data_IF_973068274413
#
_entry.id   IF_973068274413
#
_cell.length_a   1.000
_cell.length_b   1.000
_cell.length_c   1.000
_cell.angle_alpha   90.00
_cell.angle_beta   90.00
_cell.angle_gamma   90.00
#
_symmetry.space_group_name_H-M   'P 1'
#
loop_
_entity.id
_entity.type
_entity.pdbx_description
1 polymer ?
#
# COMPACT_ATOMS: atom_id res chain seq x y z
N UNK A 1 14.09 -11.21 11.87
CA UNK A 1 14.45 -11.25 10.53
C UNK A 1 13.52 -11.46 8.91
N UNK A 2 13.38 -12.74 9.22
CA UNK A 2 12.58 -13.89 7.74
C UNK A 2 11.58 -13.70 7.76
N UNK A 3 10.61 -13.93 9.00
CA UNK A 3 9.38 -13.59 9.48
C UNK A 3 8.74 -12.28 9.43
N UNK A 4 9.33 -10.81 9.91
CA UNK A 4 8.98 -9.71 9.86
C UNK A 4 9.11 -9.04 8.38
N UNK A 5 10.27 -9.50 7.87
CA UNK A 5 9.91 -9.31 5.91
C UNK A 5 9.05 -10.04 5.39
N UNK A 6 8.12 -11.15 5.95
CA UNK A 6 7.21 -11.97 5.22
C UNK A 6 5.64 -11.26 5.81
N UNK A 7 5.71 -11.16 7.41
CA UNK A 7 4.43 -9.99 7.64
C UNK A 7 4.48 -8.79 6.86
N UNK A 8 5.88 -8.02 7.21
CA UNK A 8 5.80 -6.73 5.88
C UNK A 8 5.35 -6.70 4.75
N UNK A 9 5.35 -7.53 3.77
CA UNK A 9 5.24 -8.06 2.49
C UNK A 9 3.82 -9.07 1.92
N UNK A 10 2.99 -9.30 3.36
CA UNK A 10 2.29 -10.10 3.09
C UNK A 10 1.08 -9.14 3.23
N UNK A 11 1.02 -8.13 4.54
CA UNK A 11 -0.02 -6.91 5.03
C UNK A 11 0.63 -6.26 3.89
N UNK A 12 1.46 -5.75 3.52
CA UNK A 12 1.79 -4.25 2.41
C UNK A 12 1.39 -4.79 1.06
N UNK A 13 1.49 -6.29 0.58
CA UNK A 13 1.08 -6.55 -0.60
C UNK A 13 -0.09 -7.57 -0.51
N UNK A 14 -0.66 -8.44 -0.10
CA UNK A 14 -1.80 -8.84 -0.14
C UNK A 14 -3.09 -8.43 0.06
N UNK A 15 -3.01 -7.08 1.27
CA UNK A 15 -4.52 -6.47 1.63
C UNK A 15 -4.66 -5.49 0.47
N UNK A 16 -3.78 -4.44 0.04
CA UNK A 16 -4.39 -3.76 -1.03
C UNK A 16 -5.00 -4.96 -2.74
N UNK A 17 -3.92 -6.18 -2.68
CA UNK A 17 -4.42 -7.30 -3.51
C UNK A 17 -5.74 -7.89 -3.46
N UNK A 18 -6.22 -8.06 -2.24
CA UNK A 18 -7.57 -8.36 -1.73
C UNK A 18 -8.81 -7.54 -1.99
N UNK A 19 -8.19 -6.15 -1.44
CA UNK A 19 -8.95 -5.46 -1.58
C UNK A 19 -9.60 -4.97 -2.83
N UNK A 20 -8.11 -5.04 -4.02
CA UNK A 20 -8.97 -4.66 -5.50
C UNK A 20 -9.50 -5.87 -6.06
N UNK A 21 -9.50 -7.65 -5.35
CA UNK A 21 -9.83 -8.27 -6.21
C UNK A 21 -11.72 -8.07 -5.59
N UNK A 22 -12.11 -7.67 -4.88
CA UNK A 22 -13.49 -7.23 -4.46
C UNK A 22 -13.84 -6.29 -4.45
N UNK A 23 -12.77 -5.04 -4.50
CA UNK A 23 -13.81 -3.62 -5.37
C UNK A 23 -14.20 -3.71 -6.77
N UNK A 24 -12.77 -4.78 -7.47
CA UNK A 24 -13.40 -5.04 -8.62
C UNK A 24 -14.81 -5.94 -8.96
N UNK A 25 -14.50 -7.12 -8.23
CA UNK A 25 -15.67 -7.94 -8.50
C UNK A 25 -17.10 -7.30 -8.21
N UNK A 26 -16.72 -6.44 -6.94
CA UNK A 26 -18.26 -5.67 -7.02
C UNK A 26 -18.99 -4.45 -7.57
N UNK A 27 -18.02 -3.98 -8.63
CA UNK A 27 -17.87 -3.09 -9.80
C UNK A 27 -17.99 -3.58 -10.95
N UNK A 28 -17.57 -4.96 -11.28
CA UNK A 28 -17.77 -4.79 -12.54
C UNK A 28 -18.79 -5.99 -12.44
N UNK A 29 -19.07 -7.10 -11.22
CA UNK A 29 -20.58 -8.00 -11.42
C UNK A 29 -21.81 -7.36 -10.84
N UNK A 30 -21.75 -6.26 -9.89
CA UNK A 30 -23.15 -5.62 -9.39
C UNK A 30 -23.16 -4.33 -9.82
N UNK A 31 -22.30 -3.12 -10.43
CA UNK A 31 -22.46 -2.36 -11.03
C UNK A 31 -22.48 -1.97 -12.54
N UNK A 32 -21.99 -3.17 -13.28
CA UNK A 32 -21.68 -3.22 -14.39
C UNK A 32 -21.32 -2.16 -15.56
N UNK A 33 -19.85 -1.15 -14.56
CA UNK A 33 -19.32 -0.10 -15.26
C UNK A 33 -18.33 -0.90 -16.43
N UNK A 34 -18.32 0.61 -16.66
CA UNK A 34 -16.95 -0.02 -18.26
C UNK A 34 -15.66 -0.63 -17.25
N UNK A 35 -15.26 -1.66 -17.94
CA UNK A 35 -14.13 -2.37 -17.43
C UNK A 35 -12.81 -1.14 -17.17
N UNK A 36 -12.98 -0.06 -18.04
CA UNK A 36 -11.57 0.87 -18.43
C UNK A 36 -11.99 1.40 -17.12
N UNK A 37 -13.12 1.98 -16.71
CA UNK A 37 -13.30 3.00 -15.49
C UNK A 37 -13.25 2.25 -14.46
N UNK A 38 -13.56 0.99 -14.01
CA UNK A 38 -12.83 -0.15 -13.00
C UNK A 38 -11.52 -0.19 -12.78
N UNK A 39 -10.90 -0.13 -13.85
CA UNK A 39 -8.85 -0.42 -14.12
C UNK A 39 -8.17 0.64 -13.48
N UNK A 40 -9.26 2.22 -14.18
CA UNK A 40 -8.54 3.33 -13.54
C UNK A 40 -8.98 3.75 -12.10
N UNK A 41 -10.09 3.62 -11.47
CA UNK A 41 -10.39 3.74 -10.29
C UNK A 41 -9.50 2.92 -9.28
N UNK A 42 -9.59 1.31 -9.56
CA UNK A 42 -8.72 0.67 -8.95
C UNK A 42 -6.84 1.19 -9.17
N UNK A 43 -6.75 1.30 -10.07
CA UNK A 43 -5.34 1.74 -10.23
C UNK A 43 -4.88 2.85 -9.43
N UNK A 44 -5.81 4.22 -9.67
CA UNK A 44 -5.67 5.13 -8.76
C UNK A 44 -6.03 5.06 -7.28
N UNK A 45 -6.42 4.15 -6.66
CA UNK A 45 -6.79 4.03 -5.10
C UNK A 45 -5.49 3.42 -4.50
N UNK A 46 -4.66 2.69 -5.54
CA UNK A 46 -3.21 1.25 -5.68
C UNK A 46 -2.23 2.80 -5.20
N UNK A 47 -2.13 3.29 -6.43
CA UNK A 47 -1.05 4.73 -6.54
C UNK A 47 -1.04 5.34 -5.16
N UNK A 48 -2.61 6.00 -4.59
CA UNK A 48 -2.83 6.72 -3.55
C UNK A 48 -2.60 5.72 -2.39
N UNK A 49 -2.28 4.72 -2.80
CA UNK A 49 -1.86 3.79 -1.46
C UNK A 49 -0.41 3.86 -0.86
N UNK A 50 0.75 3.93 -2.33
CA UNK A 50 1.37 3.55 -2.13
C UNK A 50 1.92 4.67 -2.03
N UNK A 51 1.52 5.83 -2.07
CA UNK A 51 1.63 7.33 -2.14
C UNK A 51 1.73 7.80 -0.80
N UNK A 52 0.86 7.46 -0.20
CA UNK A 52 0.82 7.47 1.25
C UNK A 52 1.90 6.39 2.05
N UNK A 53 1.90 5.31 1.61
CA UNK A 53 2.85 4.67 2.38
C UNK A 53 4.55 4.92 1.93
N UNK A 54 4.92 5.98 1.04
CA UNK A 54 5.82 6.35 0.58
C UNK A 54 6.53 7.50 1.65
N UNK A 55 5.43 8.17 2.24
CA UNK A 55 5.33 9.45 2.93
C UNK A 55 5.72 9.41 4.01
N UNK A 56 4.86 7.88 4.46
CA UNK A 56 5.22 7.39 5.77
C UNK A 56 6.26 6.80 6.47
N UNK A 57 6.60 6.16 5.39
CA UNK A 57 8.16 5.59 5.24
C UNK A 57 9.15 6.46 5.53
N UNK A 58 9.33 7.39 4.51
CA UNK A 58 10.07 8.36 4.39
C UNK A 58 9.87 9.47 5.64
N UNK A 59 8.98 9.51 6.32
CA UNK A 59 8.49 10.25 8.22
C UNK A 59 9.42 9.45 8.54
N UNK A 60 9.12 7.72 8.67
CA UNK A 60 9.67 6.98 9.67
C UNK A 60 10.82 6.44 9.48
N UNK A 61 11.78 6.34 8.49
CA UNK A 61 13.23 6.66 8.35
C UNK A 61 14.07 7.13 8.45
N UNK A 62 13.56 8.69 8.44
CA UNK A 62 14.26 10.16 8.46
C UNK A 62 13.89 10.05 9.95
N UNK A 63 12.97 10.02 10.96
CA UNK A 63 13.38 9.51 12.56
C UNK A 63 14.19 8.44 13.22
N UNK A 64 14.75 7.59 12.39
CA UNK A 64 15.38 6.43 12.25
C UNK A 64 17.05 7.04 12.71
N UNK A 65 17.45 8.11 12.03
CA UNK A 65 18.28 8.52 11.38
C UNK A 65 18.81 8.98 12.31
N UNK A 66 17.78 10.04 12.74
CA UNK A 66 18.18 11.07 13.83
C UNK A 66 18.87 10.44 14.57
N UNK A 67 17.99 9.29 15.52
CA UNK A 67 17.72 8.94 16.62
C UNK A 67 19.64 8.10 16.94
N UNK A 68 20.14 7.35 15.62
CA UNK A 68 21.34 6.85 15.51
C UNK A 68 22.09 8.38 15.87
N UNK A 69 22.28 9.62 15.07
CA UNK A 69 22.74 10.33 15.18
C UNK A 69 23.29 10.56 16.48
N UNK A 70 22.73 10.96 17.28
CA UNK A 70 22.44 11.83 18.37
C UNK A 70 22.74 11.06 19.85
N UNK A 71 22.90 9.65 19.34
CA UNK A 71 23.64 8.43 20.63
C UNK A 71 24.78 7.98 20.91
N UNK A 72 25.81 8.58 19.32
CA UNK A 72 27.50 8.43 19.33
C UNK A 72 28.31 9.96 19.35
N UNK A 73 27.04 10.80 20.15
CA UNK A 73 27.58 12.00 20.86
C UNK A 73 27.84 12.17 22.53
#
# INVERSE_FOLDING_TARGET
MAKEKLYFLGYFLLFPIIFMISFFLWRFVIQGNDIWMVLTDSLSILGLYYLITSIFFSFFVNKQSKEKNGANL
#
